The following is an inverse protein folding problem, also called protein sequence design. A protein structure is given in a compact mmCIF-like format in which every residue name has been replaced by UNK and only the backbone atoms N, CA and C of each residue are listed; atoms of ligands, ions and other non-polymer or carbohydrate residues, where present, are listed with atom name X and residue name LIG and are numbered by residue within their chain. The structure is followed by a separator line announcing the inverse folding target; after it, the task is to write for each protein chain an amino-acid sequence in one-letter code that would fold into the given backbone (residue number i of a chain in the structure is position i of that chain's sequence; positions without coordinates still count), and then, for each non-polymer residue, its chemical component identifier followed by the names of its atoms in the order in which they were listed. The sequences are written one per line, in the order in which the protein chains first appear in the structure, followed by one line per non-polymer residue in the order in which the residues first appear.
data_IF_765349160632
#
_entry.id   IF_765349160632
#
_cell.length_a   1.000
_cell.length_b   1.000
_cell.length_c   1.000
_cell.angle_alpha   90.00
_cell.angle_beta   90.00
_cell.angle_gamma   90.00
#
_symmetry.space_group_name_H-M   'P 1'
#
loop_
_entity.id
_entity.type
_entity.pdbx_description
1 polymer ?
#
# COMPACT_ATOMS: atom_id res chain seq x y z
N UNK A 1 33.78 -14.89 -4.15
CA UNK A 1 32.88 -15.74 -4.09
C UNK A 1 31.83 -15.02 -3.50
N UNK A 2 30.49 -14.97 -4.85
CA UNK A 2 29.23 -14.56 -4.68
C UNK A 2 28.89 -15.76 -4.07
N UNK A 3 28.15 -15.54 -2.55
CA UNK A 3 27.56 -16.42 -1.83
C UNK A 3 26.14 -16.46 -2.45
N UNK A 4 25.73 -17.19 -3.15
CA UNK A 4 24.37 -17.35 -3.26
C UNK A 4 24.06 -17.27 -1.82
N UNK A 5 22.95 -16.70 -1.58
CA UNK A 5 22.19 -16.41 -0.35
C UNK A 5 21.33 -17.49 -0.62
N UNK A 6 21.10 -18.18 0.38
CA UNK A 6 20.38 -19.61 0.42
C UNK A 6 18.87 -19.34 0.71
N UNK A 7 18.39 -17.96 1.03
CA UNK A 7 17.38 -17.40 1.10
C UNK A 7 17.30 -16.21 0.06
N UNK A 8 16.37 -16.31 -0.79
CA UNK A 8 16.14 -14.96 -1.47
C UNK A 8 15.00 -14.53 -0.92
N UNK A 9 13.75 -14.74 -0.40
CA UNK A 9 12.88 -13.91 -0.01
C UNK A 9 12.70 -15.05 1.67
N UNK A 10 12.71 -14.17 2.84
CA UNK A 10 11.86 -15.37 4.26
C UNK A 10 10.93 -14.36 4.84
N UNK A 11 10.42 -14.70 5.70
CA UNK A 11 9.14 -14.45 5.90
C UNK A 11 8.89 -14.83 7.22
N UNK A 12 8.93 -14.51 8.39
CA UNK A 12 8.43 -14.77 10.02
C UNK A 12 7.34 -14.12 10.30
N UNK A 13 5.85 -14.91 10.80
CA UNK A 13 4.54 -14.45 11.11
C UNK A 13 4.52 -14.58 12.51
N UNK A 14 4.25 -13.86 13.60
CA UNK A 14 3.61 -13.94 14.78
C UNK A 14 2.44 -13.56 14.90
N UNK A 15 1.52 -14.33 14.89
CA UNK A 15 0.09 -13.94 15.16
C UNK A 15 -0.02 -14.06 16.78
N UNK A 16 -1.01 -13.09 17.29
CA UNK A 16 -0.78 -12.64 18.98
C UNK A 16 -2.58 -12.35 19.07
N UNK A 17 -2.97 -13.23 18.52
CA UNK A 17 -4.58 -13.45 18.51
C UNK A 17 -5.21 -12.06 18.26
N UNK A 18 -5.98 -11.69 19.30
CA UNK A 18 -6.60 -10.12 19.13
C UNK A 18 -5.52 -8.61 19.60
N UNK A 19 -4.60 -9.09 19.78
CA UNK A 19 -3.02 -8.32 19.50
C UNK A 19 -2.51 -8.29 18.52
N UNK A 20 -3.41 -8.75 16.88
CA UNK A 20 -2.99 -8.83 16.04
C UNK A 20 -1.90 -9.90 15.32
N UNK A 21 -0.92 -9.36 14.20
CA UNK A 21 -0.06 -10.11 14.19
C UNK A 21 1.68 -9.35 13.33
N UNK A 22 2.56 -9.63 14.02
CA UNK A 22 3.82 -9.32 13.78
C UNK A 22 4.27 -9.84 13.03
N UNK A 23 5.24 -9.34 11.70
CA UNK A 23 5.77 -10.13 10.39
C UNK A 23 6.94 -9.40 10.25
N UNK A 24 7.79 -9.92 9.91
CA UNK A 24 9.63 -9.67 9.78
C UNK A 24 9.73 -10.47 7.86
N UNK A 25 9.86 -9.63 7.12
CA UNK A 25 10.42 -9.85 6.05
C UNK A 25 12.06 -9.48 5.77
N UNK A 26 12.70 -10.42 5.08
CA UNK A 26 13.86 -9.85 4.58
C UNK A 26 14.19 -10.48 3.18
N UNK A 27 14.56 -9.04 2.24
CA UNK A 27 14.62 -9.08 1.02
C UNK A 27 13.23 -8.74 0.04
N UNK A 28 11.76 -8.51 0.70
CA UNK A 28 10.53 -8.16 0.08
C UNK A 28 9.62 -7.40 1.62
N UNK A 29 8.81 -6.31 0.86
CA UNK A 29 7.68 -6.22 1.86
C UNK A 29 7.15 -7.03 2.64
N UNK A 30 6.66 -6.90 3.76
CA UNK A 30 5.68 -6.89 5.10
C UNK A 30 4.15 -7.05 4.35
N UNK A 31 4.35 -6.60 3.10
CA UNK A 31 2.54 -6.21 2.86
C UNK A 31 1.81 -5.46 4.09
N UNK A 32 2.78 -4.73 4.73
CA UNK A 32 1.96 -3.91 5.66
C UNK A 32 2.00 -2.36 5.29
N UNK A 33 1.48 -1.61 6.31
CA UNK A 33 1.64 0.22 6.06
C UNK A 33 0.85 0.29 4.59
N UNK A 34 1.07 1.49 4.17
CA UNK A 34 0.18 1.90 2.97
C UNK A 34 0.47 0.78 2.05
N UNK A 35 1.45 0.40 2.04
CA UNK A 35 1.21 -1.58 1.26
C UNK A 35 -0.57 -1.99 0.92
N UNK A 36 -1.18 -1.80 2.16
CA UNK A 36 -2.72 -2.33 2.11
C UNK A 36 -3.18 -1.62 1.48
N UNK A 37 -2.72 -0.21 1.38
CA UNK A 37 -4.07 1.05 0.18
C UNK A 37 -3.59 0.42 -1.11
N UNK A 38 -2.91 -0.51 -1.85
CA UNK A 38 -2.57 0.19 -3.32
C UNK A 38 -3.72 -0.60 -3.92
N UNK A 39 -4.39 -1.14 -3.72
CA UNK A 39 -5.44 -2.24 -4.24
C UNK A 39 -6.91 -1.97 -3.86
N UNK A 40 -7.18 -0.67 -3.51
CA UNK A 40 -8.10 -0.08 -3.01
C UNK A 40 -9.18 -0.01 -4.11
N UNK A 41 -8.49 0.43 -5.24
CA UNK A 41 -9.54 0.74 -6.66
C UNK A 41 -9.63 -0.01 -7.19
N UNK A 42 -9.88 -0.40 -7.33
CA UNK A 42 -10.66 -1.63 -8.65
C UNK A 42 -9.53 -1.35 -10.39
N UNK A 43 -9.07 -2.51 -10.37
CA UNK A 43 -8.46 -2.20 -11.51
C UNK A 43 -7.40 -3.35 -12.34
N UNK A 44 -8.00 -3.70 -13.59
CA UNK A 44 -7.87 -4.66 -14.26
C UNK A 44 -6.84 -5.91 -14.33
N UNK A 45 -5.74 -4.72 -14.20
CA UNK A 45 -4.08 -5.73 -13.96
C UNK A 45 -3.20 -5.40 -12.98
N UNK A 46 -3.56 -4.15 -12.72
CA UNK A 46 -1.88 -3.36 -12.30
C UNK A 46 -2.34 -2.67 -11.16
N UNK A 47 -1.98 -2.71 -9.96
CA UNK A 47 -1.99 -1.89 -8.76
C UNK A 47 -2.14 -0.31 -9.31
N UNK A 48 -2.17 0.05 -8.33
CA UNK A 48 -2.88 1.84 -8.92
C UNK A 48 -1.32 2.27 -8.65
N UNK A 49 -0.73 2.11 -8.67
CA UNK A 49 0.61 3.14 -8.67
C UNK A 49 1.57 2.03 -9.86
N UNK A 50 1.63 1.06 -10.24
CA UNK A 50 1.82 0.59 -11.90
C UNK A 50 1.13 0.97 -12.89
N UNK A 51 0.52 1.61 -12.96
CA UNK A 51 -0.75 2.13 -13.65
C UNK A 51 -0.49 3.18 -14.77
N UNK A 52 0.40 3.58 -14.84
CA UNK A 52 1.79 4.48 -15.86
C UNK A 52 3.03 3.65 -16.13
N UNK A 53 3.17 4.34 -17.25
CA UNK A 53 4.75 4.13 -17.86
C UNK A 53 5.71 4.98 -17.11
N UNK A 54 5.30 5.62 -16.04
CA UNK A 54 5.73 7.02 -15.41
C UNK A 54 6.06 5.95 -13.68
N UNK A 55 7.59 6.22 -13.52
CA UNK A 55 7.95 5.58 -12.49
C UNK A 55 7.39 6.44 -11.22
N UNK A 56 6.51 6.81 -11.31
CA UNK A 56 5.56 7.58 -10.38
C UNK A 56 4.28 7.69 -10.27
N UNK A 57 3.64 6.75 -9.48
CA UNK A 57 2.12 6.62 -9.85
C UNK A 57 1.44 7.09 -8.48
N UNK A 58 2.33 7.88 -7.65
CA UNK A 58 1.76 8.97 -6.78
C UNK A 58 1.25 7.57 -4.99
N UNK A 59 1.74 6.53 -5.40
CA UNK A 59 1.61 5.91 -4.16
C UNK A 59 3.29 5.04 -3.64
N UNK A 60 3.90 6.11 -3.07
CA UNK A 60 5.32 5.09 -2.54
C UNK A 60 5.08 4.33 -1.91
N UNK A 61 5.43 2.79 -1.91
CA UNK A 61 5.23 2.12 -1.59
C UNK A 61 7.01 1.26 -0.72
N UNK A 62 6.61 0.97 1.17
CA UNK A 62 8.02 0.36 1.12
C UNK A 62 8.81 -0.98 0.51
N UNK A 63 8.01 -1.41 -0.65
CA UNK A 63 8.13 -2.40 -1.72
C UNK A 63 9.93 -2.17 -2.14
N UNK A 64 10.06 -1.05 -2.32
CA UNK A 64 11.29 -0.64 -2.69
C UNK A 64 12.59 -1.26 -2.66
N UNK A 65 13.31 -1.68 -3.58
CA UNK A 65 14.47 -2.55 -3.77
C UNK A 65 15.36 -2.76 -2.73
N UNK A 66 15.71 -3.74 -2.06
CA UNK A 66 16.95 -4.04 -1.52
C UNK A 66 16.58 -4.08 0.37
N UNK A 67 14.98 -4.25 0.62
CA UNK A 67 14.86 -4.43 2.26
C UNK A 67 15.91 -5.21 2.85
N UNK A 68 16.41 -4.75 4.06
CA UNK A 68 17.34 -5.44 4.99
C UNK A 68 16.90 -6.12 6.06
N UNK A 69 15.11 -5.66 5.68
CA UNK A 69 14.52 -6.56 6.42
C UNK A 69 13.43 -5.81 7.07
N UNK A 70 11.92 -5.81 6.84
CA UNK A 70 10.91 -4.80 6.74
C UNK A 70 10.12 -5.67 8.24
N UNK A 71 9.85 -4.63 9.18
CA UNK A 71 8.68 -5.30 9.94
C UNK A 71 7.54 -4.44 9.87
N UNK A 72 6.54 -5.68 9.93
CA UNK A 72 5.10 -5.20 9.60
C UNK A 72 4.08 -5.73 10.94
N UNK A 73 3.15 -5.03 11.16
CA UNK A 73 2.16 -5.23 12.08
C UNK A 73 0.72 -4.64 11.44
N UNK A 74 -0.04 -5.90 11.80
CA UNK A 74 -1.60 -5.64 11.32
C UNK A 74 -2.56 -6.22 12.32
N UNK A 75 -3.36 -5.43 12.94
CA UNK A 75 -4.60 -5.47 13.76
C UNK A 75 -6.00 -5.13 13.07
N UNK A 76 -7.07 -5.58 14.16
CA UNK A 76 -8.32 -5.23 13.87
C UNK A 76 -8.78 -5.17 14.79
N UNK A 77 -9.77 -3.64 15.30
CA UNK A 77 -10.26 -3.52 16.52
C UNK A 77 -11.56 -3.14 16.15
N UNK A 78 -12.87 -3.77 16.21
CA UNK A 78 -13.92 -3.96 15.30
C UNK A 78 -14.15 -3.62 13.81
N UNK A 79 -14.64 -2.54 13.10
CA UNK A 79 -14.45 -2.25 12.03
C UNK A 79 -13.44 -1.51 11.42
N UNK A 80 -12.55 -1.24 12.37
CA UNK A 80 -11.41 -0.76 12.33
C UNK A 80 -9.87 -1.28 11.62
N UNK A 81 -9.22 -1.29 10.53
CA UNK A 81 -8.15 -2.52 10.67
C UNK A 81 -7.01 -1.41 10.47
N UNK A 82 -5.90 -1.87 11.23
CA UNK A 82 -4.86 -0.87 11.58
C UNK A 82 -3.47 -1.25 10.76
N UNK A 83 -2.61 -0.76 10.30
CA UNK A 83 -1.32 -1.46 9.63
C UNK A 83 -0.42 -0.51 9.98
N UNK A 84 0.76 -1.07 9.81
CA UNK A 84 2.05 -0.21 9.90
C UNK A 84 3.41 -1.77 9.53
N UNK A 85 4.30 -0.44 9.10
CA UNK A 85 5.07 -1.14 8.66
C UNK A 85 6.91 -0.09 8.87
N UNK A 86 8.10 -1.39 8.98
CA UNK A 86 8.96 -0.29 9.63
C UNK A 86 10.31 -0.91 9.18
N UNK A 87 11.24 -0.12 8.19
CA UNK A 87 12.65 -0.90 7.71
C UNK A 87 13.57 0.05 8.42
N UNK A 88 14.56 -0.28 9.30
CA UNK A 88 15.34 0.47 9.93
C UNK A 88 17.01 1.14 8.85
N UNK A 89 16.62 0.33 7.76
CA UNK A 89 17.82 0.78 7.12
C UNK A 89 17.37 -0.27 5.45
N UNK A 90 17.03 0.44 5.15
CA UNK A 90 16.35 -0.29 3.59
C UNK A 90 17.10 -0.25 2.35
N UNK A 91 18.45 0.39 2.34
CA UNK A 91 19.69 -0.08 2.10
C UNK A 91 21.14 0.82 2.65
N UNK A 92 22.16 0.12 1.90
CA UNK A 92 23.05 0.68 3.28
C UNK A 92 22.89 2.43 2.65
N UNK A 93 23.00 2.95 4.23
CA UNK A 93 23.30 4.72 4.18
C UNK A 93 22.05 5.19 4.09
N UNK A 94 21.01 4.44 3.94
CA UNK A 94 19.54 5.20 3.82
C UNK A 94 19.05 5.04 5.03
N UNK A 95 17.92 6.11 5.30
CA UNK A 95 17.37 6.29 6.57
C UNK A 95 16.24 5.21 6.95
N UNK A 96 15.51 5.20 7.95
CA UNK A 96 14.56 4.35 7.99
C UNK A 96 13.70 4.75 7.29
N UNK A 97 12.57 3.78 6.95
CA UNK A 97 11.28 4.09 6.11
C UNK A 97 10.39 3.78 7.44
N UNK A 98 9.23 4.19 7.27
CA UNK A 98 7.71 4.19 7.98
C UNK A 98 6.57 4.03 6.94
N UNK A 99 5.63 3.40 7.32
CA UNK A 99 4.28 3.36 6.81
C UNK A 99 3.63 3.28 7.35
N UNK A 100 2.12 3.86 7.65
CA UNK A 100 0.97 3.78 8.48
C UNK A 100 -0.28 3.64 7.26
N UNK A 101 -1.42 2.82 7.93
CA UNK A 101 -2.43 2.63 7.17
C UNK A 101 -3.91 2.00 8.01
N UNK A 102 -4.86 2.81 8.02
CA UNK A 102 -5.81 2.60 8.18
C UNK A 102 -7.24 2.61 7.55
N UNK A 103 -8.00 1.47 7.74
CA UNK A 103 -9.18 1.42 6.83
C UNK A 103 -9.97 1.31 7.79
N UNK A 104 -11.20 1.88 7.88
CA UNK A 104 -12.56 1.81 8.48
C UNK A 104 -14.06 2.01 7.84
N UNK A 105 -14.54 0.48 7.89
CA UNK A 105 -16.04 -0.22 7.28
C UNK A 105 -17.36 -0.18 7.90
N UNK A 106 -16.67 0.61 9.11
CA UNK A 106 -17.90 0.36 10.35
C UNK A 106 -19.07 1.69 9.92
N UNK A 107 -19.29 2.19 9.14
CA UNK A 107 -19.83 3.45 9.11
C UNK A 107 -21.40 3.16 8.28
N UNK A 108 -21.15 2.60 7.40
CA UNK A 108 -22.44 1.49 6.58
C UNK A 108 -22.35 0.51 5.69
N UNK A 109 -22.94 -0.60 5.27
CA UNK A 109 -22.46 -1.31 4.63
C UNK A 109 -21.96 -1.40 3.53
N UNK A 110 -21.00 -1.97 2.98
CA UNK A 110 -19.86 -2.04 1.58
C UNK A 110 -19.10 -0.62 1.73
N UNK A 111 -19.27 0.17 2.57
CA UNK A 111 -18.29 1.60 2.81
C UNK A 111 -17.41 1.20 3.27
N UNK A 112 -15.74 1.57 2.96
CA UNK A 112 -14.32 1.59 3.03
C UNK A 112 -13.72 2.75 3.33
N UNK A 113 -13.59 3.56 4.21
CA UNK A 113 -12.69 4.54 4.14
C UNK A 113 -11.34 4.35 4.30
N UNK A 114 -10.34 4.78 3.97
CA UNK A 114 -8.38 4.33 4.17
C UNK A 114 -8.02 5.93 4.16
N UNK A 115 -7.22 5.72 5.09
CA UNK A 115 -6.40 6.62 4.97
C UNK A 115 -4.48 5.93 5.35
N UNK A 116 -3.49 6.59 4.84
CA UNK A 116 -2.24 6.13 4.53
C UNK A 116 -1.29 7.37 4.70
N UNK A 117 -0.12 6.83 5.42
CA UNK A 117 1.25 7.92 4.89
C UNK A 117 2.49 6.87 5.48
N UNK A 118 3.25 7.43 4.34
CA UNK A 118 4.46 6.97 4.10
C UNK A 118 5.56 7.87 4.01
N UNK A 119 6.50 7.20 4.85
CA UNK A 119 8.15 7.86 4.98
C UNK A 119 9.23 7.50 4.69
N UNK A 120 10.16 7.55 3.36
CA UNK A 120 10.90 6.74 2.96
C UNK A 120 12.31 7.42 4.07
N UNK A 121 12.31 8.62 4.48
CA UNK A 121 13.15 9.32 5.41
C UNK A 121 14.21 9.65 4.23
N UNK A 122 14.20 9.87 3.98
CA UNK A 122 15.48 10.83 2.63
C UNK A 122 14.67 11.14 1.62
N UNK A 123 14.17 10.72 0.66
CA UNK A 123 13.24 11.48 -0.42
C UNK A 123 11.89 11.82 -0.49
N UNK A 124 10.86 10.85 0.13
CA UNK A 124 10.12 11.61 -0.23
C UNK A 124 9.11 11.07 1.06
N UNK A 125 7.52 11.71 1.31
CA UNK A 125 6.51 11.54 1.75
C UNK A 125 5.56 11.43 0.89
N UNK A 126 4.73 10.80 1.57
CA UNK A 126 3.33 10.03 1.12
C UNK A 126 2.18 10.28 1.66
N UNK A 127 0.91 11.18 1.70
CA UNK A 127 -0.30 11.07 2.14
C UNK A 127 -1.41 10.13 1.41
N UNK A 128 -1.86 9.53 1.78
CA UNK A 128 -3.11 8.45 0.41
C UNK A 128 -4.23 8.75 1.61
N UNK A 129 -5.27 9.07 0.35
CA UNK A 129 -6.77 8.69 1.20
C UNK A 129 -7.84 8.39 0.07
N UNK A 130 -8.69 6.96 0.60
CA UNK A 130 -9.45 6.48 -0.38
C UNK A 130 -10.85 6.45 0.22
N UNK A 131 -11.62 6.27 -0.50
CA UNK A 131 -12.99 5.42 -0.12
C UNK A 131 -13.13 4.62 -1.05
N UNK A 132 -13.82 3.02 -0.94
CA UNK A 132 -14.34 2.15 -1.73
C UNK A 132 -15.62 2.04 -1.50
N UNK A 133 -16.48 1.71 -2.13
CA UNK A 133 -18.22 1.28 -2.00
C UNK A 133 -18.62 -0.13 -2.67
N UNK A 134 -18.97 -0.97 -2.46
CA UNK A 134 -19.15 -2.09 -3.07
C UNK A 134 -20.98 -2.50 -2.63
N UNK A 135 -21.58 -2.43 -3.67
CA UNK A 135 -23.01 -2.31 -3.40
C UNK A 135 -23.53 -3.98 -4.61
N UNK A 136 -23.52 -5.38 -3.86
CA UNK A 136 -24.21 -6.40 -4.57
C UNK A 136 -22.85 -6.77 -5.67
N UNK A 137 -22.96 -6.62 -6.78
CA UNK A 137 -22.02 -6.89 -7.62
C UNK A 137 -21.04 -5.78 -8.03
N UNK A 138 -21.39 -4.91 -8.09
CA UNK A 138 -20.67 -3.60 -8.13
C UNK A 138 -19.60 -3.27 -7.06
N UNK A 139 -18.64 -2.56 -7.47
CA UNK A 139 -17.40 -1.69 -6.96
C UNK A 139 -17.22 -0.52 -7.27
N UNK A 140 -17.34 0.18 -6.23
CA UNK A 140 -16.52 1.76 -6.66
C UNK A 140 -15.52 2.20 -5.85
N UNK A 141 -14.81 2.54 -6.55
CA UNK A 141 -13.40 3.72 -5.50
C UNK A 141 -12.75 4.78 -5.82
N UNK A 142 -12.37 5.40 -5.05
CA UNK A 142 -11.57 6.96 -5.49
C UNK A 142 -10.45 6.82 -4.24
N UNK A 143 -9.34 7.07 -5.23
CA UNK A 143 -8.42 7.49 -3.83
C UNK A 143 -7.11 8.72 -4.88
N UNK A 144 -6.60 9.11 -3.88
CA UNK A 144 -5.95 10.40 -4.12
C UNK A 144 -4.52 10.20 -2.87
N UNK A 145 -3.72 10.80 -3.56
CA UNK A 145 -2.43 10.41 -2.58
C UNK A 145 -1.66 11.75 -3.56
N UNK A 146 -0.88 12.56 -2.38
CA UNK A 146 0.08 13.37 -2.55
C UNK A 146 1.24 12.99 -1.99
N UNK A 147 2.56 13.23 -3.11
CA UNK A 147 3.63 12.83 -2.51
C UNK A 147 4.53 14.09 -2.71
N UNK A 148 5.12 14.70 -1.52
CA UNK A 148 6.16 15.63 -0.99
C UNK A 148 7.35 15.14 -1.09
N UNK A 149 7.84 15.67 -2.48
CA UNK A 149 9.50 15.46 -2.66
C UNK A 149 10.59 16.29 -1.56
N UNK A 150 11.55 15.75 -1.02
CA UNK A 150 12.54 16.66 0.11
C UNK A 150 13.95 17.33 -0.74
N UNK A 151 13.70 16.71 -1.90
CA UNK A 151 14.76 17.00 -3.39
C UNK A 151 14.78 18.85 -3.43
N UNK A 152 15.75 19.24 -3.10
CA UNK A 152 15.49 21.07 -3.88
C UNK A 152 15.29 20.47 -5.18
N UNK A 153 14.17 20.91 -6.01
CA UNK A 153 14.02 21.06 -7.74
C UNK A 153 13.51 20.14 -8.15
N UNK A 154 12.91 19.22 -6.88
CA UNK A 154 11.61 17.86 -7.55
C UNK A 154 9.97 18.82 -7.53
N UNK A 155 9.27 18.22 -8.08
CA UNK A 155 7.96 18.94 -7.96
C UNK A 155 7.26 17.83 -7.57
N UNK A 156 6.37 18.44 -6.18
CA UNK A 156 5.45 17.50 -5.74
C UNK A 156 4.09 17.11 -6.64
N UNK A 157 4.20 16.24 -6.12
CA UNK A 157 2.86 15.43 -6.98
C UNK A 157 1.51 14.77 -6.46
N UNK A 158 0.51 15.08 -6.66
CA UNK A 158 -0.85 14.80 -6.59
C UNK A 158 -1.22 13.98 -7.99
N UNK A 159 -1.89 12.87 -7.26
CA UNK A 159 -2.42 11.62 -7.92
C UNK A 159 -3.77 11.29 -7.30
N UNK A 160 -4.55 10.62 -8.94
CA UNK A 160 -6.03 10.49 -8.42
C UNK A 160 -6.41 9.39 -9.02
N UNK A 161 -7.03 8.33 -8.62
CA UNK A 161 -7.49 7.62 -9.03
C UNK A 161 -9.27 7.04 -8.73
N UNK A 162 -9.45 6.83 -9.87
CA UNK A 162 -11.13 6.24 -10.08
C UNK A 162 -10.97 4.89 -10.81
N UNK A 163 -12.13 4.32 -9.92
CA UNK A 163 -12.40 2.99 -10.76
C UNK A 163 -13.87 2.63 -10.23
N UNK A 164 -13.80 1.35 -11.45
CA UNK A 164 -15.38 0.68 -10.95
C UNK A 164 -15.14 -0.75 -11.64
N UNK A 165 -15.71 -1.50 -10.61
CA UNK A 165 -16.13 -3.20 -11.17
C UNK A 165 -17.12 -3.42 -11.22
N UNK A 166 -17.41 -4.03 -11.90
CA UNK A 166 -18.71 -5.03 -11.74
C UNK A 166 -18.65 -6.96 -12.20
N UNK A 167 -19.06 -7.57 -11.19
CA UNK A 167 -19.00 -9.04 -11.32
C UNK A 167 -20.23 -9.54 -12.07
N UNK A 168 -20.60 -9.51 -13.33
CA UNK A 168 -21.43 -10.55 -14.50
C UNK A 168 -21.86 -11.71 -14.12
N UNK A 169 -20.93 -12.73 -13.44
CA UNK A 169 -21.24 -13.66 -12.89
C UNK A 169 -19.57 -14.76 -12.14
N UNK A 170 -19.96 -15.48 -11.40
CA UNK A 170 -18.46 -16.34 -10.48
C UNK A 170 -17.26 -16.52 -11.66
N UNK A 171 -17.41 -16.15 -12.87
CA UNK A 171 -15.87 -16.38 -13.99
C UNK A 171 -15.34 -15.30 -14.52
N UNK A 172 -16.64 -14.19 -14.42
CA UNK A 172 -16.24 -12.86 -15.26
C UNK A 172 -16.68 -11.48 -14.80
N UNK A 173 -15.76 -10.82 -14.41
CA UNK A 173 -15.71 -9.76 -14.02
C UNK A 173 -15.42 -8.70 -15.24
N UNK A 174 -15.48 -7.40 -14.74
CA UNK A 174 -15.18 -5.95 -16.14
C UNK A 174 -15.16 -5.05 -15.28
N UNK A 175 -13.37 -4.24 -15.46
CA UNK A 175 -13.62 -3.30 -14.76
C UNK A 175 -12.63 -2.04 -15.69
N UNK A 176 -13.02 -0.71 -15.07
CA UNK A 176 -12.54 0.47 -15.92
C UNK A 176 -11.95 1.28 -14.56
N UNK A 177 -10.85 2.04 -15.31
CA UNK A 177 -10.57 3.13 -14.10
C UNK A 177 -9.89 4.47 -14.89
N UNK A 178 -9.38 5.16 -14.44
CA UNK A 178 -8.84 6.35 -14.70
C UNK A 178 -7.87 6.47 -13.58
N UNK A 179 -6.92 7.39 -14.09
CA UNK A 179 -4.92 7.70 -13.62
C UNK A 179 -5.35 9.52 -13.74
N UNK A 180 -5.01 10.17 -13.13
CA UNK A 180 -4.41 11.59 -13.24
C UNK A 180 -3.21 11.74 -12.42
N UNK A 181 -2.31 12.23 -12.68
CA UNK A 181 -0.79 12.92 -12.24
C UNK A 181 -0.60 14.42 -12.65
#
# INVERSE_FOLDING_TARGET
DQGNNVFDDYNLKLGMGDMGTLSFSGNSSSGSGVDKLKDIVPNAYTPVYEATDATDSGLIDTSGNNQSGQWGYDMSVGDLAISASYNPEPAENKTAESGFALVYSGLMDGLELSAGYFDDGDEAENDTLGVKYTMGAMTAAYQMTKVDYAATGSTDQDATHIGVSVAINDQLSVSAGQQSI
#
